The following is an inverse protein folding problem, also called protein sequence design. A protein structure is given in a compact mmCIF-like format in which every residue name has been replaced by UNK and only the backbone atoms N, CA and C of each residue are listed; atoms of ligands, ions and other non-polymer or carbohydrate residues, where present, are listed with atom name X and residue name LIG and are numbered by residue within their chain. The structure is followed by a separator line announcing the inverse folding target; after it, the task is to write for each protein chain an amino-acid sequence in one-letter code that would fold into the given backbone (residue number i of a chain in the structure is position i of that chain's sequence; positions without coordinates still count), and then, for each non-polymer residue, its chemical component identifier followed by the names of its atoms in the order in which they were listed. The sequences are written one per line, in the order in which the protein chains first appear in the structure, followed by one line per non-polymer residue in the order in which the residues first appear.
data_IF_705959111359
#
_entry.id   IF_705959111359
#
_cell.length_a   1.000
_cell.length_b   1.000
_cell.length_c   1.000
_cell.angle_alpha   90.00
_cell.angle_beta   90.00
_cell.angle_gamma   90.00
#
_symmetry.space_group_name_H-M   'P 1'
#
loop_
_entity.id
_entity.type
_entity.pdbx_description
1 polymer ?
#
# COMPACT_ATOMS: atom_id res chain seq x y z
N UNK A 1 -18.86 -6.26 -5.10
CA UNK A 1 -19.72 -7.82 -5.33
C UNK A 1 -20.83 -7.33 -6.65
N UNK A 2 -21.55 -6.47 -6.56
CA UNK A 2 -22.72 -6.27 -7.79
C UNK A 2 -21.80 -5.19 -8.68
N UNK A 3 -20.64 -4.75 -8.41
CA UNK A 3 -19.95 -3.97 -9.81
C UNK A 3 -18.85 -5.82 -10.44
N UNK A 4 -18.57 -6.28 -9.66
CA UNK A 4 -18.46 -7.98 -10.41
C UNK A 4 -19.05 -8.08 -11.30
N UNK A 5 -20.32 -8.45 -11.30
CA UNK A 5 -21.47 -9.00 -12.15
C UNK A 5 -21.61 -7.87 -13.32
N UNK A 6 -21.65 -6.39 -13.07
CA UNK A 6 -22.73 -5.13 -13.77
C UNK A 6 -21.04 -5.16 -15.18
N UNK A 7 -19.95 -5.04 -14.62
CA UNK A 7 -18.74 -4.55 -14.89
C UNK A 7 -18.09 -5.83 -15.85
N UNK A 8 -18.02 -7.25 -15.46
CA UNK A 8 -17.35 -8.25 -15.98
C UNK A 8 -17.88 -8.34 -17.27
N UNK A 9 -18.68 -7.83 -18.14
CA UNK A 9 -18.95 -7.79 -19.48
C UNK A 9 -18.36 -6.88 -20.39
N UNK A 10 -18.15 -6.07 -19.75
CA UNK A 10 -17.39 -4.68 -20.28
C UNK A 10 -15.73 -4.76 -20.59
N UNK A 11 -15.07 -5.52 -19.09
CA UNK A 11 -13.93 -5.79 -19.35
C UNK A 11 -13.50 -6.80 -20.36
N UNK A 12 -12.31 -6.43 -20.98
CA UNK A 12 -11.52 -7.59 -21.35
C UNK A 12 -10.68 -8.58 -20.55
N UNK A 13 -11.28 -9.81 -20.64
CA UNK A 13 -10.04 -10.78 -20.36
C UNK A 13 -8.69 -10.62 -20.41
N UNK A 14 -7.68 -9.97 -19.47
CA UNK A 14 -5.94 -10.60 -20.04
C UNK A 14 -6.35 -12.17 -19.63
N UNK A 15 -5.36 -12.49 -20.52
CA UNK A 15 -4.63 -13.45 -21.13
C UNK A 15 -4.04 -14.47 -19.91
N UNK A 16 -2.80 -13.45 -19.14
CA UNK A 16 -2.16 -13.84 -17.77
C UNK A 16 -2.42 -13.52 -16.51
N UNK A 17 -3.88 -13.67 -16.71
CA UNK A 17 -4.65 -12.86 -15.30
C UNK A 17 -4.47 -13.67 -14.13
N UNK A 18 -4.46 -15.01 -14.04
CA UNK A 18 -4.36 -16.07 -13.50
C UNK A 18 -2.71 -16.90 -13.29
N UNK A 19 -1.67 -16.29 -13.84
CA UNK A 19 -0.30 -16.89 -13.28
C UNK A 19 0.17 -16.08 -11.71
N UNK A 20 0.52 -17.75 -10.99
CA UNK A 20 0.42 -17.70 -9.90
C UNK A 20 1.62 -16.99 -9.10
N UNK A 21 2.70 -16.35 -10.01
CA UNK A 21 3.63 -15.17 -10.10
C UNK A 21 4.39 -14.60 -11.31
N UNK A 22 4.51 -13.29 -11.11
CA UNK A 22 5.29 -12.30 -11.85
C UNK A 22 6.45 -11.93 -12.06
N UNK A 23 7.36 -11.77 -12.14
CA UNK A 23 8.49 -11.10 -11.52
C UNK A 23 8.74 -10.28 -10.31
N UNK A 24 7.51 -9.44 -10.55
CA UNK A 24 7.12 -8.13 -9.84
C UNK A 24 6.81 -9.02 -8.95
N UNK A 25 6.25 -9.81 -8.52
CA UNK A 25 5.76 -10.37 -7.33
C UNK A 25 6.04 -9.94 -5.80
N UNK A 26 7.68 -9.60 -5.86
CA UNK A 26 8.56 -9.21 -4.62
C UNK A 26 7.28 -7.88 -4.14
N UNK A 27 7.48 -7.24 -5.06
CA UNK A 27 6.23 -5.66 -4.94
C UNK A 27 5.38 -5.54 -4.27
N UNK A 28 4.32 -7.31 -4.45
CA UNK A 28 3.39 -7.27 -3.22
C UNK A 28 3.72 -7.70 -2.33
N UNK A 29 4.90 -8.13 -1.90
CA UNK A 29 5.06 -8.53 -0.41
C UNK A 29 5.19 -6.88 0.73
N UNK A 30 5.90 -5.75 -0.30
CA UNK A 30 5.80 -4.71 0.50
C UNK A 30 4.78 -4.24 0.50
N UNK A 31 3.69 -4.13 -0.58
CA UNK A 31 2.30 -3.64 -0.74
C UNK A 31 1.36 -3.77 0.75
N UNK A 32 1.40 -5.25 0.65
CA UNK A 32 1.48 -6.14 1.98
C UNK A 32 1.82 -5.87 3.45
N UNK A 33 3.24 -5.79 3.46
CA UNK A 33 4.13 -5.29 4.88
C UNK A 33 3.67 -3.69 4.95
N UNK A 34 2.91 -2.63 3.80
CA UNK A 34 2.62 -1.63 4.59
C UNK A 34 1.10 -1.35 4.97
N UNK A 35 0.46 -2.70 4.17
CA UNK A 35 -1.20 -2.95 4.84
C UNK A 35 -1.16 -3.90 6.35
N UNK A 36 -0.27 -4.39 6.61
CA UNK A 36 -0.52 -4.84 7.93
C UNK A 36 0.27 -4.20 8.75
N UNK A 37 0.95 -3.05 8.91
CA UNK A 37 1.53 -2.29 9.35
C UNK A 37 1.11 -1.59 10.72
N UNK A 38 0.78 -2.15 12.25
CA UNK A 38 0.42 -1.48 12.85
C UNK A 38 1.40 -1.07 14.13
N UNK A 39 2.47 -1.27 13.75
CA UNK A 39 3.47 -1.27 14.95
C UNK A 39 3.94 0.06 15.75
N UNK A 40 3.67 1.21 15.09
CA UNK A 40 3.99 2.54 15.75
C UNK A 40 2.45 3.11 16.56
N UNK A 41 1.69 2.44 16.61
CA UNK A 41 0.25 2.78 17.13
C UNK A 41 0.44 1.50 18.53
N UNK A 42 0.92 0.56 18.53
CA UNK A 42 0.97 -0.33 19.12
C UNK A 42 0.67 0.15 20.57
N UNK A 43 1.49 0.92 21.30
CA UNK A 43 1.88 1.08 22.26
C UNK A 43 0.60 2.09 23.18
N UNK A 44 0.40 3.25 22.55
CA UNK A 44 -0.96 3.91 22.41
C UNK A 44 -2.34 2.97 22.40
N UNK A 45 -2.23 2.21 21.65
CA UNK A 45 -3.35 0.61 21.49
C UNK A 45 -3.41 0.36 23.17
N UNK A 46 -1.92 -0.59 23.43
CA UNK A 46 -1.59 -1.06 24.77
C UNK A 46 -2.09 -0.52 25.51
N UNK A 47 -1.19 0.92 25.72
CA UNK A 47 -1.99 1.99 27.14
C UNK A 47 -3.42 2.50 27.41
N UNK A 48 -4.03 2.46 26.37
CA UNK A 48 -5.03 2.65 26.66
C UNK A 48 -6.75 1.96 26.82
N UNK A 49 -5.74 0.05 26.98
CA UNK A 49 -6.70 -0.92 27.66
C UNK A 49 -6.90 -0.60 28.53
N UNK A 50 -8.00 -1.13 29.31
CA UNK A 50 -8.49 -0.85 30.49
C UNK A 50 -7.92 -1.83 31.93
N UNK A 51 -7.20 -3.01 31.26
CA UNK A 51 -6.15 -3.87 32.08
C UNK A 51 -5.02 -4.38 31.13
N UNK A 52 -3.91 -3.45 30.64
CA UNK A 52 -3.12 -3.74 30.02
C UNK A 52 -1.83 -4.91 30.15
N UNK A 53 -2.55 -5.58 29.88
CA UNK A 53 -1.30 -7.49 30.39
C UNK A 53 -1.14 -8.08 29.21
N UNK A 54 -0.49 -8.57 28.64
CA UNK A 54 0.46 -9.40 28.01
C UNK A 54 -0.78 -10.31 27.26
N UNK A 55 -1.10 -11.36 28.01
CA UNK A 55 -2.15 -12.36 27.99
C UNK A 55 -3.36 -11.47 26.87
N UNK A 56 -3.87 -10.76 27.55
CA UNK A 56 -5.22 -10.21 27.16
C UNK A 56 -4.55 -9.74 25.40
N UNK A 57 -3.40 -8.80 25.56
CA UNK A 57 -2.90 -7.89 24.42
C UNK A 57 -2.71 -9.13 23.14
N UNK A 58 -1.73 -10.07 23.84
CA UNK A 58 -1.53 -11.16 22.42
C UNK A 58 -3.06 -11.35 21.99
N UNK A 59 -3.95 -12.30 23.38
CA UNK A 59 -5.62 -12.24 22.56
C UNK A 59 -6.07 -11.34 21.34
N UNK A 60 -6.11 -9.93 21.84
CA UNK A 60 -6.50 -8.96 21.13
C UNK A 60 -5.56 -9.30 19.64
N UNK A 61 -4.74 -8.91 19.60
CA UNK A 61 -3.53 -8.47 18.74
C UNK A 61 -4.36 -9.78 17.40
N UNK A 62 -4.13 -11.28 17.84
CA UNK A 62 -4.46 -12.47 17.20
C UNK A 62 -5.91 -12.68 16.70
N UNK A 63 -7.18 -11.63 17.37
CA UNK A 63 -8.46 -11.76 17.08
C UNK A 63 -8.35 -10.71 15.74
N UNK A 64 -7.67 -9.36 16.07
CA UNK A 64 -7.73 -7.94 15.21
C UNK A 64 -6.80 -8.38 13.71
N UNK A 65 -5.86 -9.47 13.84
CA UNK A 65 -5.09 -9.60 12.38
C UNK A 65 -6.03 -10.23 11.96
N UNK A 66 -6.59 -11.57 12.57
CA UNK A 66 -7.29 -12.59 11.56
C UNK A 66 -8.51 -12.36 11.39
N UNK A 67 -9.39 -10.81 11.64
CA UNK A 67 -10.43 -10.21 11.43
C UNK A 67 -10.10 -9.38 10.08
N UNK A 68 -9.29 -8.59 10.86
CA UNK A 68 -8.53 -7.57 8.88
C UNK A 68 -8.02 -8.74 8.34
N UNK A 69 -7.05 -9.56 8.27
CA UNK A 69 -6.77 -10.44 7.03
C UNK A 69 -8.16 -11.07 6.32
N UNK A 70 -9.28 -11.18 7.16
CA UNK A 70 -10.40 -12.11 6.14
C UNK A 70 -11.14 -10.87 5.40
N UNK A 71 -11.36 -9.68 5.74
CA UNK A 71 -11.50 -8.71 4.95
C UNK A 71 -10.82 -7.87 4.16
N UNK A 72 -9.28 -8.09 4.32
CA UNK A 72 -8.45 -7.62 3.30
C UNK A 72 -8.65 -8.59 1.75
N UNK A 73 -8.50 -9.97 2.48
CA UNK A 73 -8.53 -11.42 1.37
C UNK A 73 -10.20 -11.03 0.27
N UNK A 74 -11.40 -10.43 1.06
CA UNK A 74 -12.16 -10.25 0.57
C UNK A 74 -12.58 -9.26 -0.84
N UNK A 75 -12.35 -8.31 0.11
CA UNK A 75 -11.71 -7.44 -1.33
C UNK A 75 -11.07 -7.31 -1.84
N UNK A 76 -9.52 -7.59 -2.11
CA UNK A 76 -8.79 -7.90 -2.94
C UNK A 76 -9.03 -9.26 -3.84
N UNK A 77 -10.00 -9.91 -3.16
CA UNK A 77 -10.25 -10.59 -4.51
C UNK A 77 -11.32 -10.16 -5.42
N UNK A 78 -12.75 -9.58 -4.61
CA UNK A 78 -13.42 -8.90 -5.34
C UNK A 78 -13.19 -7.78 -5.82
N UNK A 79 -12.14 -7.16 -5.92
CA UNK A 79 -11.27 -5.95 -6.57
C UNK A 79 -10.64 -6.81 -8.22
N UNK A 80 -9.47 -7.53 -7.70
CA UNK A 80 -9.00 -8.53 -8.59
C UNK A 80 -9.83 -9.40 -9.57
N UNK A 81 -11.01 -10.10 -9.60
CA UNK A 81 -11.92 -10.35 -10.07
C UNK A 81 -12.85 -9.61 -11.18
N UNK A 82 -12.87 -8.20 -10.42
CA UNK A 82 -13.89 -7.60 -11.73
C UNK A 82 -12.95 -7.10 -12.53
N UNK A 83 -11.26 -6.72 -11.77
CA UNK A 83 -10.68 -5.55 -13.47
C UNK A 83 -9.73 -6.76 -13.94
N UNK A 84 -8.86 -8.20 -13.39
CA UNK A 84 -7.88 -8.75 -13.57
C UNK A 84 -6.83 -7.96 -13.83
N UNK A 85 -6.06 -7.74 -14.80
CA UNK A 85 -4.89 -6.94 -15.30
C UNK A 85 -4.88 -5.38 -15.36
N UNK A 86 -6.35 -5.18 -15.69
CA UNK A 86 -6.38 -3.72 -15.61
C UNK A 86 -6.42 -2.95 -13.96
N UNK A 87 -6.10 -4.05 -13.37
CA UNK A 87 -6.00 -3.63 -11.68
C UNK A 87 -5.36 -2.40 -11.08
N UNK A 88 -5.44 -0.99 -11.11
CA UNK A 88 -4.94 0.07 -10.28
C UNK A 88 -4.25 0.10 -8.69
N UNK A 89 -3.01 0.28 -8.85
CA UNK A 89 -2.94 0.68 -7.28
C UNK A 89 -3.64 0.98 -6.50
N UNK A 90 -4.46 2.32 -6.66
CA UNK A 90 -6.21 2.36 -6.33
C UNK A 90 -7.07 2.19 -6.78
N UNK A 91 -7.57 1.40 -6.29
CA UNK A 91 -9.08 0.38 -6.68
C UNK A 91 -9.72 1.51 -7.33
N UNK A 92 -10.48 2.52 -6.52
CA UNK A 92 -11.38 3.25 -6.57
C UNK A 92 -11.32 3.90 -8.49
N UNK A 93 -9.68 4.13 -9.08
CA UNK A 93 -9.82 4.53 -10.15
C UNK A 93 -10.21 3.71 -11.46
N UNK A 94 -10.41 2.47 -10.87
CA UNK A 94 -10.76 1.35 -11.90
C UNK A 94 -12.41 1.76 -12.39
N UNK A 95 -13.09 2.77 -11.41
CA UNK A 95 -14.19 2.99 -11.42
C UNK A 95 -14.98 4.24 -12.06
N UNK A 96 -15.58 4.10 -12.89
CA UNK A 96 -16.66 5.37 -13.54
C UNK A 96 -16.83 6.28 -12.44
N UNK A 97 -16.39 7.75 -12.90
CA UNK A 97 -17.08 8.75 -12.23
C UNK A 97 -18.49 9.04 -12.01
N UNK A 98 -19.12 8.42 -13.39
CA UNK A 98 -20.82 8.52 -13.30
C UNK A 98 -21.25 7.10 -12.54
N UNK A 99 -20.08 6.30 -11.30
CA UNK A 99 -21.31 5.49 -10.81
C UNK A 99 -21.18 5.90 -9.45
N UNK A 100 -22.40 6.29 -8.85
CA UNK A 100 -23.02 6.97 -7.93
C UNK A 100 -22.63 6.28 -6.37
N UNK A 101 -22.84 4.66 -6.78
CA UNK A 101 -22.43 4.03 -5.30
C UNK A 101 -20.65 4.08 -5.23
N UNK A 102 -19.75 4.07 -6.14
CA UNK A 102 -18.75 4.38 -6.02
C UNK A 102 -17.90 5.72 -5.29
N UNK A 103 -18.63 6.34 -6.20
CA UNK A 103 -18.81 8.52 -5.70
C UNK A 103 -18.99 8.34 -4.08
N UNK A 104 -20.05 8.03 -3.83
CA UNK A 104 -20.13 7.98 -2.31
C UNK A 104 -19.42 6.80 -1.18
N UNK A 105 -18.65 5.74 -2.04
CA UNK A 105 -17.58 5.16 -1.56
C UNK A 105 -16.38 5.77 -1.05
N UNK A 106 -15.90 6.33 -2.68
CA UNK A 106 -14.89 7.68 -2.48
C UNK A 106 -15.15 9.28 -1.46
N UNK A 107 -16.30 9.01 -1.05
CA UNK A 107 -16.30 10.32 -0.32
C UNK A 107 -16.12 9.47 1.38
N UNK A 108 -16.89 8.68 1.56
CA UNK A 108 -16.96 7.71 2.57
C UNK A 108 -14.72 7.52 3.43
N UNK A 109 -14.17 7.16 1.74
CA UNK A 109 -13.09 6.54 2.09
C UNK A 109 -12.20 8.49 2.27
N UNK A 110 -12.31 9.54 1.69
CA UNK A 110 -11.80 10.54 1.67
C UNK A 110 -11.63 11.09 3.72
N UNK A 111 -13.54 10.78 4.15
CA UNK A 111 -13.58 11.09 5.79
C UNK A 111 -12.84 10.36 6.32
N UNK A 112 -12.64 8.87 6.03
CA UNK A 112 -11.71 8.17 6.70
C UNK A 112 -10.81 8.40 6.79
N UNK A 113 -9.53 8.82 5.76
CA UNK A 113 -8.33 9.34 5.22
C UNK A 113 -8.12 10.83 6.32
N UNK A 114 -8.98 11.90 6.51
CA UNK A 114 -9.63 13.26 7.13
C UNK A 114 -9.45 12.66 8.15
N UNK A 115 -9.86 11.89 8.80
CA UNK A 115 -9.91 11.26 10.61
C UNK A 115 -8.50 10.67 10.93
N UNK A 116 -7.88 9.86 10.06
CA UNK A 116 -7.09 9.40 10.20
C UNK A 116 -5.67 10.15 10.71
N UNK A 117 -5.41 11.04 9.55
CA UNK A 117 -4.42 11.95 9.63
C UNK A 117 -3.63 12.66 10.59
N UNK A 118 -4.88 13.15 11.62
CA UNK A 118 -4.44 13.33 12.94
C UNK A 118 -3.65 12.98 13.84
N UNK A 119 -3.98 11.59 13.90
CA UNK A 119 -3.27 10.47 14.71
C UNK A 119 -1.90 10.19 14.12
N UNK A 120 -2.04 10.15 12.90
CA UNK A 120 -0.95 9.79 12.59
C UNK A 120 0.41 10.88 12.66
N UNK A 121 -0.22 12.17 12.28
CA UNK A 121 0.12 13.39 12.82
C UNK A 121 0.69 13.28 14.53
N UNK A 122 0.04 12.76 15.24
CA UNK A 122 0.42 12.70 16.47
C UNK A 122 1.57 12.21 16.96
N UNK A 123 1.44 11.07 16.39
CA UNK A 123 2.67 9.51 16.64
C UNK A 123 3.82 10.18 15.75
N UNK A 124 3.96 10.60 14.62
CA UNK A 124 5.16 11.14 14.11
C UNK A 124 5.81 12.15 15.19
N UNK A 125 4.71 12.88 15.58
CA UNK A 125 5.53 14.09 16.47
C UNK A 125 5.97 13.94 17.99
N UNK A 126 5.38 12.66 18.33
CA UNK A 126 5.93 11.87 19.68
C UNK A 126 7.19 11.22 19.59
N UNK A 127 7.55 10.48 18.23
CA UNK A 127 8.65 10.22 17.90
C UNK A 127 9.99 11.22 17.54
N UNK A 128 9.64 12.31 16.97
CA UNK A 128 10.58 13.25 16.66
C UNK A 128 10.51 14.14 18.17
N UNK A 129 9.59 14.39 19.22
CA UNK A 129 9.79 14.49 20.49
C UNK A 129 10.97 13.77 21.40
N UNK A 130 10.87 12.27 21.19
CA UNK A 130 11.49 11.64 22.09
C UNK A 130 12.77 11.25 21.78
N UNK A 131 12.73 11.57 20.42
CA UNK A 131 14.36 10.92 19.76
C UNK A 131 14.93 12.22 19.84
N UNK A 132 14.71 13.75 19.48
CA UNK A 132 15.60 14.35 19.58
C UNK A 132 15.44 15.76 20.51
N UNK A 133 14.45 15.80 21.19
CA UNK A 133 14.02 16.87 22.51
C UNK A 133 13.95 15.99 23.65
N UNK A 134 14.00 14.37 23.64
CA UNK A 134 14.35 13.87 24.89
C UNK A 134 12.54 13.83 25.83
N UNK A 135 11.22 14.33 25.04
CA UNK A 135 9.83 14.04 25.68
C UNK A 135 9.46 15.20 25.87
N UNK A 136 10.11 16.15 26.14
CA UNK A 136 9.57 17.50 26.89
C UNK A 136 9.59 18.73 25.21
N UNK A 137 8.54 19.00 24.67
CA UNK A 137 8.62 19.97 23.76
C UNK A 137 7.52 21.55 23.76
N UNK A 138 8.32 22.52 24.23
CA UNK A 138 7.39 23.93 24.13
C UNK A 138 7.05 24.27 22.87
N UNK A 139 5.61 24.27 23.17
CA UNK A 139 4.09 24.80 22.60
C UNK A 139 4.78 25.40 21.33
N UNK A 140 5.48 26.42 20.87
CA UNK A 140 6.11 27.05 20.08
C UNK A 140 6.65 25.62 18.99
N UNK A 141 7.50 25.02 19.27
CA UNK A 141 8.38 23.79 19.03
C UNK A 141 6.99 23.26 18.68
N UNK A 142 6.41 22.80 19.09
CA UNK A 142 4.89 21.75 18.94
C UNK A 142 4.24 22.32 17.49
N UNK A 143 3.55 23.16 17.59
CA UNK A 143 3.39 23.95 16.18
C UNK A 143 4.56 24.00 15.14
N UNK A 144 5.24 24.30 15.09
CA UNK A 144 6.37 24.10 14.02
C UNK A 144 6.74 22.54 13.21
N UNK A 145 6.92 21.91 14.18
CA UNK A 145 6.98 20.01 14.06
C UNK A 145 5.33 20.08 12.84
N UNK A 146 4.50 20.44 13.42
CA UNK A 146 3.06 19.77 13.09
C UNK A 146 2.98 20.59 11.85
N UNK A 147 3.21 21.71 11.57
CA UNK A 147 3.45 22.31 10.09
C UNK A 147 4.15 21.83 9.51
N UNK A 148 5.77 21.70 9.54
CA UNK A 148 6.31 20.93 9.08
C UNK A 148 6.39 19.84 8.46
N UNK A 149 5.98 19.01 9.17
CA UNK A 149 5.03 17.64 8.98
C UNK A 149 4.03 17.90 7.47
N UNK A 150 2.81 18.63 8.73
CA UNK A 150 1.61 19.02 7.04
C UNK A 150 2.43 18.98 5.97
N UNK A 151 3.23 20.38 5.79
CA UNK A 151 3.72 21.35 4.55
C UNK A 151 4.59 19.96 3.51
N UNK A 152 5.79 19.23 4.39
CA UNK A 152 6.35 17.98 3.86
C UNK A 152 5.28 17.09 3.08
N UNK A 153 4.10 16.81 3.86
CA UNK A 153 3.05 15.67 3.68
C UNK A 153 2.52 16.17 2.33
N UNK A 154 1.58 17.67 2.71
CA UNK A 154 1.07 18.24 1.30
C UNK A 154 1.89 18.25 -0.07
N UNK A 155 3.17 18.43 0.24
CA UNK A 155 4.71 18.44 -0.94
C UNK A 155 4.59 17.29 -1.63
N UNK A 156 4.67 16.22 -1.16
CA UNK A 156 4.57 14.92 -1.53
C UNK A 156 3.48 14.32 -2.41
N UNK A 157 2.22 15.18 -2.03
CA UNK A 157 0.94 14.47 -2.24
C UNK A 157 0.51 15.47 -3.51
N UNK A 158 1.34 16.20 -4.06
CA UNK A 158 1.83 17.54 -5.04
C UNK A 158 2.15 17.18 -6.19
N UNK A 159 3.23 16.01 -5.81
CA UNK A 159 4.73 15.65 -6.78
C UNK A 159 4.53 14.39 -7.05
N UNK A 160 3.78 13.41 -6.12
CA UNK A 160 3.24 12.06 -6.49
C UNK A 160 1.96 11.92 -6.95
N UNK A 161 1.53 11.74 -8.02
CA UNK A 161 0.07 11.14 -8.77
C UNK A 161 -0.14 9.52 -8.45
N UNK A 162 0.33 8.41 -8.30
CA UNK A 162 0.26 6.84 -8.28
C UNK A 162 0.73 6.76 -6.94
N UNK A 163 -0.72 6.55 -6.70
CA UNK A 163 -0.74 5.90 -4.61
C UNK A 163 0.00 4.29 -4.95
N UNK A 164 -0.06 3.90 -5.89
CA UNK A 164 0.51 2.38 -6.25
C UNK A 164 2.35 2.18 -5.38
N UNK A 165 2.93 3.45 -5.91
CA UNK A 165 4.15 3.31 -6.01
C UNK A 165 4.73 3.88 -4.25
N UNK A 166 4.03 4.95 -3.91
CA UNK A 166 3.95 5.07 -2.55
C UNK A 166 3.67 4.47 -1.84
N UNK A 167 2.54 3.37 -1.56
CA UNK A 167 2.06 2.41 -0.90
C UNK A 167 3.53 1.40 -1.19
N UNK A 168 4.29 1.04 -2.36
CA UNK A 168 5.28 -0.18 -2.23
C UNK A 168 6.52 0.38 -1.67
N UNK A 169 7.10 1.24 -2.06
CA UNK A 169 7.96 2.51 -1.20
C UNK A 169 8.00 2.41 0.05
N UNK A 170 6.76 2.88 1.02
CA UNK A 170 6.43 2.33 2.32
C UNK A 170 7.03 1.15 3.17
N UNK A 171 6.10 0.72 2.22
CA UNK A 171 6.18 -1.34 2.37
C UNK A 171 7.80 -1.78 2.44
N UNK A 172 8.32 -1.53 1.78
CA UNK A 172 9.57 -2.20 1.48
C UNK A 172 10.91 -1.45 2.00
N UNK A 173 11.08 0.23 2.65
CA UNK A 173 11.77 1.25 3.21
C UNK A 173 11.71 1.11 4.84
N UNK A 174 9.91 1.12 4.65
CA UNK A 174 9.81 1.58 5.91
C UNK A 174 8.80 0.23 7.22
N UNK A 175 8.12 -0.57 6.55
CA UNK A 175 7.50 -1.86 7.06
C UNK A 175 8.34 -2.65 7.06
N UNK A 176 8.92 -3.47 6.03
CA UNK A 176 9.29 -4.30 6.20
C UNK A 176 10.68 -4.41 7.12
N UNK A 177 11.41 -3.25 7.47
CA UNK A 177 12.33 -3.49 8.59
C UNK A 177 11.73 -3.38 10.18
N UNK A 178 10.63 -2.63 10.14
CA UNK A 178 9.67 -2.33 11.11
C UNK A 178 9.36 -3.71 11.62
N UNK A 179 8.78 -5.15 10.74
CA UNK A 179 8.15 -5.83 10.77
C UNK A 179 9.25 -7.48 10.85
N UNK A 180 9.95 -7.57 10.17
CA UNK A 180 10.67 -8.32 9.68
C UNK A 180 12.55 -8.39 10.49
N UNK A 181 12.99 -7.29 10.13
CA UNK A 181 13.86 -6.68 10.29
C UNK A 181 14.20 -6.58 12.56
N UNK A 182 13.83 -5.56 12.37
CA UNK A 182 13.98 -4.88 13.75
C UNK A 182 13.27 -5.98 14.88
N UNK A 183 12.17 -6.49 14.87
CA UNK A 183 11.95 -7.15 15.94
C UNK A 183 12.59 -8.23 16.29
N UNK A 184 13.28 -9.13 14.61
CA UNK A 184 13.95 -10.35 14.92
C UNK A 184 15.35 -9.76 15.70
N UNK A 185 16.22 -9.06 15.27
CA UNK A 185 17.43 -8.26 15.19
C UNK A 185 17.03 -8.15 17.41
N UNK A 186 16.18 -7.18 17.69
CA UNK A 186 16.19 -7.26 19.33
C UNK A 186 16.23 -8.52 20.00
N UNK A 187 15.18 -9.39 19.37
CA UNK A 187 15.12 -10.66 19.83
C UNK A 187 15.83 -11.64 19.61
N UNK A 188 16.92 -11.72 18.45
CA UNK A 188 18.09 -12.66 18.95
C UNK A 188 19.19 -11.81 19.62
N UNK A 189 19.01 -10.41 19.89
CA UNK A 189 20.19 -10.04 20.56
C UNK A 189 20.11 -10.32 22.66
N UNK A 190 18.38 -10.21 22.89
CA UNK A 190 17.90 -10.35 24.21
C UNK A 190 17.59 -11.61 25.19
N UNK A 191 16.81 -12.37 23.81
CA UNK A 191 16.31 -13.90 23.95
C UNK A 191 18.00 -14.41 24.39
N UNK A 192 18.24 -15.04 25.75
CA UNK A 192 18.86 -15.92 26.02
C UNK A 192 18.52 -17.63 25.96
N UNK A 193 17.83 -17.98 25.12
CA UNK A 193 17.22 -19.32 24.99
C UNK A 193 18.11 -19.58 24.22
N UNK A 194 18.31 -21.43 23.69
CA UNK A 194 19.54 -21.86 23.47
C UNK A 194 18.59 -21.99 21.48
N UNK A 195 19.92 -22.10 20.96
CA UNK A 195 19.68 -21.76 19.37
C UNK A 195 18.87 -22.35 18.38
N UNK A 196 18.37 -23.76 19.47
CA UNK A 196 17.38 -25.05 19.11
C UNK A 196 15.91 -24.84 19.38
N UNK A 197 15.58 -23.63 19.70
CA UNK A 197 13.81 -22.74 20.28
C UNK A 197 13.64 -22.41 19.15
N UNK A 198 12.52 -23.25 18.76
CA UNK A 198 11.71 -22.43 17.68
C UNK A 198 11.64 -21.00 17.04
N UNK A 199 10.93 -20.31 18.23
CA UNK A 199 11.22 -18.73 18.39
C UNK A 199 12.78 -18.15 17.64
N UNK A 200 14.04 -18.73 18.15
CA UNK A 200 14.91 -18.01 17.68
C UNK A 200 15.51 -18.15 16.34
N UNK A 201 14.92 -19.45 16.10
CA UNK A 201 15.03 -20.12 14.62
C UNK A 201 14.41 -19.13 13.83
N UNK A 202 12.77 -19.07 14.14
CA UNK A 202 11.91 -18.03 13.14
C UNK A 202 12.26 -16.90 13.07
N UNK A 203 12.87 -16.08 13.87
CA UNK A 203 13.80 -14.82 13.55
C UNK A 203 14.95 -14.84 13.44
N UNK A 204 15.49 -16.01 12.95
CA UNK A 204 17.22 -15.88 12.73
C UNK A 204 16.45 -15.82 10.92
N UNK A 205 14.96 -16.26 10.63
CA UNK A 205 15.32 -16.93 8.97
C UNK A 205 14.28 -15.39 8.95
N UNK A 206 13.68 -14.98 9.48
CA UNK A 206 12.52 -13.63 9.39
C UNK A 206 13.83 -12.43 8.89
N UNK A 207 14.93 -12.32 9.41
CA UNK A 207 15.83 -11.41 9.45
C UNK A 207 16.31 -11.56 7.93
N UNK A 208 17.16 -12.34 7.41
CA UNK A 208 17.54 -11.99 6.02
C UNK A 208 16.02 -12.17 5.01
N UNK A 209 15.46 -12.72 5.68
CA UNK A 209 13.81 -12.48 4.40
C UNK A 209 13.19 -11.09 4.29
N UNK A 210 13.30 -10.18 5.68
CA UNK A 210 13.27 -8.83 5.13
C UNK A 210 14.42 -8.08 4.87
N UNK A 211 15.85 -8.89 4.54
CA UNK A 211 16.64 -7.70 4.22
C UNK A 211 16.61 -8.12 2.31
N UNK A 212 16.27 -9.18 2.20
CA UNK A 212 15.74 -9.65 0.72
C UNK A 212 14.93 -8.87 0.13
N UNK A 213 13.69 -9.10 0.99
CA UNK A 213 12.16 -8.31 0.62
C UNK A 213 12.88 -6.86 0.46
N UNK A 214 13.60 -5.97 1.33
CA UNK A 214 13.55 -5.03 1.15
C UNK A 214 14.61 -4.21 0.06
N UNK A 215 15.76 -5.60 0.07
CA UNK A 215 16.62 -4.91 -0.97
C UNK A 215 15.88 -5.20 -2.84
N UNK A 216 15.19 -6.13 -2.82
CA UNK A 216 14.68 -6.68 -4.03
C UNK A 216 13.44 -5.86 -4.28
N UNK A 217 13.00 -5.59 -3.52
CA UNK A 217 11.51 -4.83 -3.37
C UNK A 217 11.80 -3.44 -3.90
N UNK A 218 12.84 -2.48 -2.92
CA UNK A 218 13.47 -1.22 -3.70
C UNK A 218 13.87 -1.71 -4.92
N UNK A 219 14.55 -2.40 -5.32
CA UNK A 219 15.28 -2.15 -6.85
C UNK A 219 14.23 -2.82 -8.03
N UNK A 220 13.02 -3.18 -7.49
CA UNK A 220 11.82 -3.41 -8.54
C UNK A 220 10.87 -2.33 -8.16
N UNK A 221 10.76 -1.54 -7.21
CA UNK A 221 10.05 -0.48 -7.22
C UNK A 221 10.76 0.67 -8.25
N UNK A 222 11.43 1.21 -8.05
CA UNK A 222 12.37 2.09 -8.91
C UNK A 222 12.61 1.56 -10.53
N UNK A 223 12.65 -0.06 -11.00
CA UNK A 223 13.10 -0.85 -11.83
C UNK A 223 11.78 -0.71 -13.13
N UNK A 224 10.61 -0.84 -11.92
CA UNK A 224 9.12 -1.65 -12.46
C UNK A 224 7.79 -0.67 -12.01
N UNK A 225 7.98 0.68 -11.91
CA UNK A 225 6.79 1.03 -11.15
C UNK A 225 5.89 0.64 -12.27
N UNK A 226 4.51 1.00 -10.70
CA UNK A 226 3.12 0.87 -11.72
C UNK A 226 3.07 1.90 -12.46
N UNK A 227 2.19 1.19 -13.48
CA UNK A 227 1.25 2.49 -14.50
C UNK A 227 0.29 2.74 -13.80
N UNK A 228 0.20 4.16 -13.58
CA UNK A 228 -0.86 5.11 -13.11
C UNK A 228 -1.06 5.93 -13.81
N UNK A 229 -3.01 5.95 -14.18
CA UNK A 229 -3.43 6.90 -15.24
C UNK A 229 -3.99 7.62 -14.10
N UNK A 230 -3.15 8.94 -14.37
CA UNK A 230 -4.00 10.13 -13.07
C UNK A 230 -4.62 10.91 -14.28
N UNK A 231 -5.99 10.76 -13.14
CA UNK A 231 -7.65 11.75 -13.90
C UNK A 231 -8.07 11.35 -15.22
N UNK A 232 -7.95 10.17 -15.79
CA UNK A 232 -8.59 9.84 -16.91
C UNK A 232 -9.33 8.37 -16.60
N UNK A 233 -10.37 8.68 -17.13
CA UNK A 233 -11.22 7.31 -16.96
C UNK A 233 -10.45 6.03 -17.32
N UNK A 234 -11.15 5.23 -17.04
CA UNK A 234 -10.88 3.75 -17.87
C UNK A 234 -11.84 3.30 -19.25
N UNK A 235 -11.26 3.42 -20.07
CA UNK A 235 -12.03 2.83 -21.30
C UNK A 235 -13.35 2.59 -21.84
N UNK A 236 -13.59 1.80 -20.76
CA UNK A 236 -15.22 0.95 -20.65
C UNK A 236 -16.06 1.75 -19.88
N UNK A 237 -15.58 3.38 -19.19
CA UNK A 237 -16.44 3.76 -19.38
C UNK A 237 -17.09 4.75 -20.08
N UNK A 238 -16.49 4.89 -21.23
CA UNK A 238 -17.08 5.30 -22.27
C UNK A 238 -17.84 4.75 -23.03
N UNK A 239 -19.21 4.95 -23.21
CA UNK A 239 -20.36 4.50 -24.33
C UNK A 239 -20.02 4.44 -25.51
N UNK A 240 -19.21 5.62 -26.49
CA UNK A 240 -19.52 6.16 -27.31
C UNK A 240 -18.02 5.14 -28.12
N UNK A 241 -17.42 4.54 -27.53
CA UNK A 241 -16.42 3.91 -28.26
C UNK A 241 -16.39 2.15 -28.73
N UNK A 242 -17.85 2.27 -28.18
CA UNK A 242 -18.32 0.18 -28.34
C UNK A 242 -19.10 0.51 -29.71
N UNK A 243 -19.24 1.75 -30.70
CA UNK A 243 -20.58 1.87 -31.27
C UNK A 243 -19.38 1.76 -32.38
N UNK A 244 -17.91 1.64 -32.92
CA UNK A 244 -17.15 1.98 -33.90
C UNK A 244 -16.31 0.00 -34.11
N UNK A 245 -16.69 -0.79 -33.27
CA UNK A 245 -16.26 -1.78 -33.58
C UNK A 245 -16.95 -3.03 -33.84
N UNK A 246 -18.35 -2.56 -34.56
CA UNK A 246 -18.64 -3.35 -35.00
C UNK A 246 -19.01 -3.88 -36.49
N UNK A 247 -17.63 -3.12 -36.93
CA UNK A 247 -17.54 -3.76 -38.88
C UNK A 247 -16.11 -3.60 -38.66
N UNK A 248 -15.48 -4.72 -39.42
CA UNK A 248 -13.79 -5.16 -39.31
C UNK A 248 -13.55 -6.06 -37.95
N UNK A 249 -13.26 -7.41 -38.24
CA UNK A 249 -12.27 -7.99 -37.95
C UNK A 249 -11.09 -7.61 -38.78
N UNK A 250 -9.96 -7.19 -37.47
CA UNK A 250 -8.30 -7.48 -38.43
C UNK A 250 -7.11 -6.58 -37.88
N UNK A 251 -6.82 -7.29 -37.04
CA UNK A 251 -5.33 -5.99 -36.11
C UNK A 251 -5.82 -5.27 -35.55
N UNK A 252 -5.63 -5.38 -34.21
CA UNK A 252 -5.56 -4.08 -33.75
C UNK A 252 -4.06 -4.04 -33.22
N UNK A 253 -3.04 -3.65 -33.62
CA UNK A 253 -1.37 -3.64 -33.26
C UNK A 253 -1.57 -2.97 -31.44
N UNK A 254 -1.19 -3.84 -30.68
CA UNK A 254 -0.59 -3.15 -29.29
C UNK A 254 0.35 -2.31 -29.54
N UNK A 255 -0.76 -0.86 -29.18
CA UNK A 255 0.81 0.02 -29.27
C UNK A 255 1.85 -0.01 -28.13
N UNK A 256 2.50 -0.85 -27.37
CA UNK A 256 3.76 -0.37 -26.93
C UNK A 256 4.59 0.91 -27.28
N UNK A 257 4.35 1.61 -26.69
CA UNK A 257 4.95 3.24 -26.66
C UNK A 257 7.00 2.84 -26.58
N UNK A 258 7.78 2.64 -27.50
CA UNK A 258 9.20 2.16 -27.40
C UNK A 258 9.11 3.62 -27.67
N UNK A 259 10.15 4.26 -26.44
CA UNK A 259 10.53 5.47 -25.91
C UNK A 259 12.14 5.94 -27.66
N UNK A 260 11.85 6.08 -28.49
CA UNK A 260 13.11 6.26 -29.50
C UNK A 260 13.33 7.81 -29.19
N UNK A 261 14.27 7.93 -28.51
CA UNK A 261 15.32 8.86 -28.05
C UNK A 261 15.91 8.70 -29.71
N UNK A 262 15.63 10.26 -30.61
CA UNK A 262 16.33 10.47 -31.61
C UNK A 262 16.36 12.07 -31.69
N UNK A 263 18.06 12.51 -31.55
CA UNK A 263 18.31 13.73 -31.74
C UNK A 263 18.63 13.66 -32.79
N UNK A 264 17.89 15.29 -32.96
CA UNK A 264 18.27 16.33 -34.28
C UNK A 264 17.41 17.57 -34.54
N UNK A 265 18.01 18.82 -35.08
CA UNK A 265 17.14 19.81 -35.17
C UNK A 265 16.78 20.84 -34.20
N UNK A 266 17.23 21.70 -33.84
CA UNK A 266 17.64 22.99 -33.27
C UNK A 266 19.40 23.20 -33.60
N UNK A 267 19.04 23.72 -35.02
CA UNK A 267 19.33 24.96 -35.16
C UNK A 267 19.08 26.52 -34.73
#
# INVERSE_FOLDING_TARGET
ITRVVSLGPYIPKTEDAWVFAKPNAIQAVGVMSFAFICHHNSFLVYSSLEEPTVAKWSRIIHISIVVSMFICVLFATCGYLTFTGFTQGDLFENYCRSDDLVTFGRFCYGVTVLLTYPMECFVTREVIANVFFGGNLSSVFHVVITVVIITIATLVSLLIDCLGIVLELNGVLCAAPLIFIIPSACYLKLSEEPRTHTDKILSCVMLPMGAVVMVFGFVMAITNPQDCTHGQEMFYCFPDNFSLTNISDSHFQLTTQLPTLNISIFQ
#
